data_IF_500772318677
#
_entry.id   IF_500772318677
#
_cell.length_a   1.000
_cell.length_b   1.000
_cell.length_c   1.000
_cell.angle_alpha   90.00
_cell.angle_beta   90.00
_cell.angle_gamma   90.00
#
_symmetry.space_group_name_H-M   'P 1'
#
loop_
_entity.id
_entity.type
_entity.pdbx_description
1 polymer ?
#
# COMPACT_ATOMS: atom_id res chain seq x y z
N UNK A 1 5.62 -0.43 13.77
CA UNK A 1 5.24 1.03 13.55
C UNK A 1 5.91 1.63 12.45
N UNK A 2 5.51 1.82 11.48
CA UNK A 2 6.26 2.20 10.25
C UNK A 2 5.84 3.74 10.03
N UNK A 3 6.32 4.65 9.23
CA UNK A 3 5.97 5.79 8.61
C UNK A 3 5.48 5.92 7.41
N UNK A 4 4.33 6.53 6.87
CA UNK A 4 3.59 6.91 5.99
C UNK A 4 4.11 8.18 5.21
N UNK A 5 4.61 7.90 4.47
CA UNK A 5 5.25 9.10 3.47
C UNK A 5 4.39 9.29 1.84
N UNK A 6 3.59 10.39 2.02
CA UNK A 6 2.71 10.98 0.95
C UNK A 6 3.71 11.37 -0.17
N UNK A 7 3.47 11.03 -1.11
CA UNK A 7 3.60 11.77 -2.47
C UNK A 7 2.52 13.14 -2.82
N UNK A 8 3.15 14.13 -3.23
CA UNK A 8 2.23 14.96 -3.49
C UNK A 8 0.63 14.31 -4.51
N UNK A 9 1.50 13.63 -5.47
CA UNK A 9 0.24 12.94 -6.66
C UNK A 9 -0.90 12.01 -5.77
N UNK A 10 -0.46 11.56 -4.92
CA UNK A 10 -1.49 10.71 -4.16
C UNK A 10 -2.17 11.38 -3.30
N UNK A 11 -1.69 12.52 -2.76
CA UNK A 11 -3.02 13.10 -1.94
C UNK A 11 -3.96 14.04 -2.90
N UNK A 12 -3.07 14.49 -4.10
CA UNK A 12 -4.69 15.01 -4.87
C UNK A 12 -5.63 14.16 -5.64
N UNK A 13 -4.51 13.09 -5.52
CA UNK A 13 -5.48 11.51 -6.45
C UNK A 13 -6.77 11.43 -5.31
N UNK A 14 -6.58 11.41 -4.36
CA UNK A 14 -7.59 11.05 -3.25
C UNK A 14 -8.78 12.21 -2.90
N UNK A 15 -8.04 14.04 -3.08
CA UNK A 15 -9.02 14.53 -3.43
C UNK A 15 -10.00 14.61 -3.97
N UNK A 16 -9.63 13.58 -5.46
CA UNK A 16 -10.87 13.41 -6.61
C UNK A 16 -11.72 12.51 -6.31
N UNK A 17 -11.72 11.56 -5.37
CA UNK A 17 -12.34 10.49 -5.05
C UNK A 17 -13.47 11.13 -4.49
N UNK A 18 -14.78 10.40 -4.55
CA UNK A 18 -15.85 10.93 -3.49
C UNK A 18 -15.67 11.17 -1.94
N UNK A 19 -16.33 12.14 -1.46
CA UNK A 19 -15.87 12.15 0.17
C UNK A 19 -16.08 10.77 1.03
N UNK A 20 -17.43 10.38 0.59
CA UNK A 20 -17.54 9.14 1.17
C UNK A 20 -17.14 8.08 1.20
N UNK A 21 -15.80 7.60 0.52
CA UNK A 21 -14.99 6.64 0.08
C UNK A 21 -13.37 7.40 1.01
N UNK A 22 -13.11 8.21 0.97
CA UNK A 22 -11.74 9.11 1.17
C UNK A 22 -11.69 8.91 2.64
N UNK A 23 -12.47 8.51 3.85
CA UNK A 23 -12.01 8.29 5.03
C UNK A 23 -12.17 6.71 5.08
N UNK A 24 -12.31 5.84 4.40
CA UNK A 24 -12.14 4.81 4.24
C UNK A 24 -10.71 4.64 3.62
N UNK A 25 -10.25 5.05 2.98
CA UNK A 25 -8.81 4.98 2.27
C UNK A 25 -7.93 5.62 3.13
N UNK A 26 -8.07 6.43 4.15
CA UNK A 26 -7.18 7.10 4.80
C UNK A 26 -7.07 5.89 6.17
N UNK A 27 -8.37 5.46 6.48
CA UNK A 27 -7.77 4.42 7.48
C UNK A 27 -7.43 3.09 6.90
N UNK A 28 -7.27 2.53 5.56
CA UNK A 28 -6.69 1.35 4.88
C UNK A 28 -5.76 1.70 4.79
N UNK A 29 -4.96 2.66 4.74
CA UNK A 29 -3.79 3.62 4.45
C UNK A 29 -3.12 3.16 5.82
N UNK A 30 -3.73 4.13 6.57
CA UNK A 30 -3.36 4.10 8.06
C UNK A 30 -2.82 2.29 8.78
N UNK A 31 -3.55 1.74 8.33
CA UNK A 31 -3.41 0.39 8.87
C UNK A 31 -2.17 -0.52 8.16
N UNK A 32 -1.32 0.46 7.22
CA UNK A 32 -0.13 0.01 6.26
C UNK A 32 1.19 0.21 7.46
N UNK A 33 0.24 0.88 8.72
CA UNK A 33 1.88 1.22 9.80
C UNK A 33 2.22 -0.12 10.27
N UNK A 34 1.24 -0.90 10.21
CA UNK A 34 1.54 -2.36 10.90
C UNK A 34 1.73 -3.58 9.90
N UNK A 35 2.08 -2.74 8.83
CA UNK A 35 2.30 -4.02 7.49
C UNK A 35 3.93 -4.59 8.23
N UNK A 36 3.90 -6.07 7.54
CA UNK A 36 2.91 -7.42 7.18
C UNK A 36 2.03 -7.89 7.98
N UNK A 37 1.92 -7.21 9.16
CA UNK A 37 1.26 -8.35 10.44
C UNK A 37 0.02 -8.49 10.03
N UNK A 38 -1.18 -7.29 9.89
CA UNK A 38 -2.00 -7.26 9.83
C UNK A 38 -3.28 -8.12 8.65
N UNK A 39 -3.57 -9.17 8.92
CA UNK A 39 -4.02 -10.04 7.77
C UNK A 39 -5.51 -9.53 7.97
N UNK A 40 -5.76 -8.91 6.59
CA UNK A 40 -7.45 -8.12 6.20
C UNK A 40 -7.43 -7.07 5.24
N UNK A 41 -6.30 -6.81 5.06
CA UNK A 41 -5.86 -6.00 3.41
C UNK A 41 -5.55 -6.74 2.64
N UNK A 42 -6.26 -6.59 1.16
CA UNK A 42 -6.12 -7.32 -0.17
C UNK A 42 -4.92 -6.50 -0.61
N UNK A 43 -3.60 -6.65 0.15
CA UNK A 43 -2.58 -6.99 -0.37
C UNK A 43 -1.63 -7.74 -1.30
N UNK A 44 -1.57 -7.74 -2.81
CA UNK A 44 -0.61 -8.37 -2.86
C UNK A 44 0.51 -7.79 -3.74
N UNK A 45 2.03 -8.60 -4.07
CA UNK A 45 3.36 -8.14 -4.44
C UNK A 45 3.21 -7.76 -5.88
N UNK A 46 3.33 -6.74 -6.44
CA UNK A 46 3.93 -6.78 -7.85
C UNK A 46 4.96 -7.52 -8.46
N UNK A 47 5.27 -7.88 -9.76
CA UNK A 47 6.42 -8.31 -10.17
C UNK A 47 6.02 -7.38 -11.47
N UNK A 48 7.69 -7.00 -11.20
CA UNK A 48 7.90 -5.77 -12.92
C UNK A 48 6.92 -4.63 -12.59
N UNK A 49 6.89 -4.27 -11.88
CA UNK A 49 6.57 -2.76 -11.67
C UNK A 49 7.27 -1.94 -10.32
N UNK A 50 7.30 -0.46 -11.13
CA UNK A 50 7.93 0.50 -10.17
C UNK A 50 7.23 0.55 -8.74
N UNK A 51 6.66 -0.16 -8.40
CA UNK A 51 5.80 -0.09 -6.82
C UNK A 51 6.18 -1.44 -6.06
N UNK A 52 6.54 -1.99 -5.30
CA UNK A 52 6.39 -2.94 -4.87
C UNK A 52 5.20 -3.94 -4.25
N UNK A 53 4.28 -3.00 -3.90
CA UNK A 53 2.63 -3.36 -3.92
C UNK A 53 1.21 -3.06 -4.21
N UNK A 54 0.55 -3.64 -4.02
CA UNK A 54 -0.95 -2.78 -4.71
C UNK A 54 -2.21 -3.23 -3.31
N UNK A 55 -2.55 -2.76 -2.69
CA UNK A 55 -3.90 -2.78 -1.51
C UNK A 55 -4.91 -2.26 -2.41
N UNK A 56 -6.04 -3.35 -2.31
CA UNK A 56 -7.54 -3.00 -2.63
C UNK A 56 -8.10 -2.21 -1.41
N UNK A 57 -8.83 -1.14 -1.87
CA UNK A 57 -9.68 -0.87 -0.66
C UNK A 57 -10.84 -0.42 -1.89
N UNK A 58 -12.01 -1.03 -1.72
CA UNK A 58 -12.81 -1.49 -2.53
C UNK A 58 -12.84 -1.23 -3.76
N UNK A 59 -13.61 -0.40 -4.55
CA UNK A 59 -13.39 -0.17 -6.07
C UNK A 59 -11.95 0.78 -6.31
N UNK A 60 -10.80 1.31 -5.17
CA UNK A 60 -9.80 1.72 -5.26
C UNK A 60 -8.84 0.88 -5.31
N UNK A 61 -7.29 1.12 -5.80
CA UNK A 61 -5.87 0.68 -5.73
C UNK A 61 -5.26 1.65 -5.33
N UNK A 62 -4.62 1.39 -4.27
CA UNK A 62 -3.07 2.02 -3.76
C UNK A 62 -2.27 1.04 -4.20
N UNK A 63 -0.86 1.40 -4.72
CA UNK A 63 0.45 1.19 -5.24
C UNK A 63 1.17 2.35 -3.78
N UNK A 64 1.85 1.30 -3.51
CA UNK A 64 3.19 1.59 -2.32
C UNK A 64 4.61 0.61 -2.12
N UNK A 65 5.17 1.28 -1.79
CA UNK A 65 6.83 0.67 -1.65
C UNK A 65 6.87 0.03 -0.18
N UNK A 66 7.37 -0.48 0.15
CA UNK A 66 8.19 -1.09 1.59
C UNK A 66 9.62 -1.40 1.61
N UNK A 67 10.37 0.31 1.88
CA UNK A 67 11.64 0.34 2.06
C UNK A 67 12.53 -0.76 2.73
N UNK A 68 11.72 -1.00 3.87
CA UNK A 68 12.46 -2.49 4.58
C UNK A 68 12.06 -3.43 4.33
N UNK A 69 11.85 -3.94 3.36
CA UNK A 69 11.48 -5.28 2.85
C UNK A 69 13.56 -5.68 2.55
N UNK A 70 13.20 -7.15 3.94
CA UNK A 70 14.65 -8.14 3.76
C UNK A 70 14.12 -8.86 2.42
N UNK A 71 14.81 -9.22 1.31
CA UNK A 71 14.87 -10.06 0.35
C UNK A 71 15.92 -11.12 0.67
N UNK A 72 15.74 -12.45 0.44
CA UNK A 72 16.43 -13.75 0.66
C UNK A 72 16.21 -14.56 -0.64
N UNK A 73 17.41 -14.26 -1.01
CA UNK A 73 17.62 -15.17 -2.08
C UNK A 73 17.78 -16.67 -2.04
N UNK A 74 17.54 -17.49 -2.31
CA UNK A 74 18.18 -19.25 -1.84
C UNK A 74 18.03 -19.94 -3.37
N UNK A 75 19.24 -20.09 -3.81
CA UNK A 75 18.97 -20.83 -5.17
C UNK A 75 20.06 -22.20 -4.92
N UNK A 76 19.14 -23.43 -4.39
CA UNK A 76 20.21 -24.76 -4.29
C UNK A 76 19.82 -25.55 -5.84
N UNK A 77 21.29 -25.71 -6.51
CA UNK A 77 21.56 -26.44 -7.93
C UNK A 77 20.88 -27.91 -7.52
#
# INVERSE_FOLDING_TARGET
MRTITWHNKARKQIKKIPRQYQNGLYNHIDMLKEFPVFKGLDIIPLTNHKYDYRMRVGRYRVLFNDDEQIQIGMSTK
#
